data_IF_186902262333
#
_entry.id   IF_186902262333
#
_cell.length_a   1.000
_cell.length_b   1.000
_cell.length_c   1.000
_cell.angle_alpha   90.00
_cell.angle_beta   90.00
_cell.angle_gamma   90.00
#
_symmetry.space_group_name_H-M   'P 1'
#
loop_
_entity.id
_entity.type
_entity.pdbx_description
1 polymer ?
#
# COMPACT_ATOMS: atom_id res chain seq x y z
N UNK A 1 13.86 -6.79 1.61
CA UNK A 1 13.20 -6.20 0.92
C UNK A 1 12.11 -4.95 1.95
N UNK A 2 12.67 -3.91 2.36
CA UNK A 2 11.79 -3.04 3.50
C UNK A 2 10.62 -2.92 3.28
N UNK A 3 10.57 -2.03 2.56
CA UNK A 3 8.96 -1.43 1.42
C UNK A 3 8.22 -2.59 1.19
N UNK A 4 8.19 -3.65 0.78
CA UNK A 4 7.22 -5.04 0.51
C UNK A 4 7.04 -5.32 1.49
N UNK A 5 7.38 -5.56 2.54
CA UNK A 5 7.39 -6.18 4.00
C UNK A 5 6.31 -4.93 4.66
N UNK A 6 6.70 -3.63 4.55
CA UNK A 6 5.57 -2.48 5.44
C UNK A 6 4.47 -3.16 4.54
N UNK A 7 4.43 -2.67 2.91
CA UNK A 7 3.18 -3.17 1.96
C UNK A 7 2.47 -4.28 2.39
N UNK A 8 3.00 -5.26 2.45
CA UNK A 8 2.34 -6.09 3.22
C UNK A 8 1.56 -6.43 4.27
N UNK A 9 1.69 -5.41 5.39
CA UNK A 9 1.13 -5.21 6.66
C UNK A 9 0.17 -4.47 6.79
N UNK A 10 -0.35 -3.44 5.55
CA UNK A 10 -1.18 -3.14 5.34
C UNK A 10 -1.19 -1.97 4.21
N UNK A 11 -1.78 -0.58 4.05
CA UNK A 11 -1.98 -0.03 3.29
C UNK A 11 -1.35 2.13 3.33
N UNK A 12 -0.65 2.25 2.41
CA UNK A 12 0.00 3.51 2.82
C UNK A 12 0.14 4.45 1.87
N UNK A 13 0.45 5.91 2.29
CA UNK A 13 0.47 6.90 1.21
C UNK A 13 2.18 7.20 0.85
N UNK A 14 2.45 7.85 -0.23
CA UNK A 14 3.92 7.76 -0.57
C UNK A 14 4.37 8.68 0.95
N UNK A 15 4.00 9.75 1.60
CA UNK A 15 4.50 10.60 2.49
C UNK A 15 4.61 9.34 3.92
N UNK A 16 3.61 8.63 3.92
CA UNK A 16 3.93 7.93 5.56
C UNK A 16 4.84 5.99 5.18
N UNK A 17 5.01 5.85 4.08
CA UNK A 17 6.02 4.78 3.59
C UNK A 17 7.13 6.01 3.58
N UNK A 18 7.45 6.88 3.63
CA UNK A 18 8.81 8.10 3.63
C UNK A 18 9.08 8.11 4.97
N UNK A 19 8.46 8.33 5.61
CA UNK A 19 8.61 8.63 7.03
C UNK A 19 8.75 7.26 8.19
N UNK A 20 7.98 5.77 7.63
CA UNK A 20 8.62 4.70 8.08
C UNK A 20 9.67 4.03 7.39
N UNK A 21 10.49 4.37 6.19
CA UNK A 21 11.35 3.80 6.00
C UNK A 21 12.18 5.09 6.05
N UNK A 22 12.10 6.09 6.75
CA UNK A 22 13.15 7.12 7.05
C UNK A 22 13.93 7.24 5.71
N UNK A 23 13.76 7.55 4.89
CA UNK A 23 13.82 7.78 2.97
C UNK A 23 12.84 8.92 2.77
N UNK A 24 13.58 9.82 1.94
CA UNK A 24 13.19 11.26 1.17
C UNK A 24 12.00 10.57 0.00
N UNK A 25 10.63 11.39 0.11
CA UNK A 25 9.59 11.25 -0.80
C UNK A 25 10.08 11.05 -2.06
N UNK A 26 10.91 11.39 -2.62
CA UNK A 26 11.09 11.55 -4.14
C UNK A 26 11.58 9.77 -4.69
N UNK A 27 12.16 9.45 -3.21
CA UNK A 27 13.22 7.87 -3.45
C UNK A 27 12.22 6.89 -3.13
N UNK A 28 10.68 7.44 -2.25
CA UNK A 28 9.67 6.28 -2.33
C UNK A 28 8.87 6.45 -3.29
N UNK A 29 8.88 7.51 -4.06
CA UNK A 29 8.34 7.59 -5.00
C UNK A 29 8.39 6.30 -6.27
N UNK A 30 9.69 7.12 -6.71
CA UNK A 30 10.56 6.08 -7.57
C UNK A 30 10.23 4.96 -7.51
N UNK A 31 10.70 4.07 -6.39
CA UNK A 31 10.51 2.51 -5.49
C UNK A 31 8.88 2.60 -5.94
N UNK A 32 8.05 3.08 -6.09
CA UNK A 32 6.48 2.56 -6.04
C UNK A 32 6.20 2.60 -6.90
N UNK A 33 6.65 3.89 -7.91
CA UNK A 33 6.05 3.82 -9.68
C UNK A 33 6.43 2.12 -10.04
N UNK A 34 7.96 2.13 -9.55
CA UNK A 34 8.92 0.76 -10.06
C UNK A 34 7.84 -0.88 -9.60
N UNK A 35 7.60 -0.76 -8.39
CA UNK A 35 6.67 -1.46 -8.00
C UNK A 35 5.16 -1.72 -8.83
N UNK A 36 4.54 -0.41 -8.83
CA UNK A 36 3.28 -0.61 -9.94
C UNK A 36 3.31 -0.82 -11.03
N UNK A 37 4.68 -0.57 -11.79
CA UNK A 37 5.05 -0.77 -13.48
C UNK A 37 4.74 -2.78 -13.07
N UNK A 38 5.34 -2.87 -12.26
CA UNK A 38 5.97 -4.22 -11.65
C UNK A 38 4.39 -5.20 -11.14
N UNK A 39 3.46 -4.64 -11.38
CA UNK A 39 2.27 -4.97 -10.95
C UNK A 39 2.11 -5.73 -9.21
N UNK A 40 3.61 -5.56 -8.39
CA UNK A 40 3.87 -6.16 -7.67
C UNK A 40 2.70 -4.67 -5.65
N UNK A 41 2.24 -3.70 -6.80
CA UNK A 41 1.45 -3.11 -6.14
C UNK A 41 0.42 -2.16 -6.93
N UNK A 42 -0.49 -2.31 -6.35
CA UNK A 42 -1.49 -1.19 -7.18
C UNK A 42 -1.89 0.31 -6.44
N UNK A 43 -1.60 1.30 -7.20
CA UNK A 43 -2.14 2.50 -6.92
C UNK A 43 -3.96 2.53 -6.64
N UNK A 44 -4.41 3.29 -5.70
CA UNK A 44 -5.70 3.38 -5.65
C UNK A 44 -5.67 4.44 -5.25
N UNK A 45 -6.84 5.23 -5.89
CA UNK A 45 -7.48 6.62 -5.32
C UNK A 45 -9.13 6.64 -4.72
N UNK A 46 -8.80 6.74 -3.48
CA UNK A 46 -9.97 7.19 -2.46
C UNK A 46 -9.89 8.32 -2.24
N UNK A 47 -11.20 8.81 -1.76
CA UNK A 47 -12.07 10.60 -1.62
C UNK A 47 -13.18 9.93 -0.85
N UNK A 48 -13.38 11.01 -0.65
CA UNK A 48 -14.76 11.61 0.51
C UNK A 48 -16.07 10.39 -0.24
N UNK A 49 -15.79 9.84 -1.64
CA UNK A 49 -17.15 9.07 -1.83
C UNK A 49 -16.60 7.64 -1.68
N UNK A 50 -15.72 7.64 -0.51
CA UNK A 50 -15.35 6.29 0.12
C UNK A 50 -16.32 6.41 0.90
N UNK A 51 -16.51 7.49 1.96
CA UNK A 51 -17.81 7.81 3.13
C UNK A 51 -19.03 7.12 2.80
N UNK A 52 -19.33 7.83 1.54
CA UNK A 52 -20.73 7.69 1.54
C UNK A 52 -21.01 6.19 0.57
N UNK A 53 -20.31 5.65 -0.32
CA UNK A 53 -20.38 3.98 -0.79
C UNK A 53 -19.93 2.83 0.34
N UNK A 54 -19.09 3.63 1.33
CA UNK A 54 -18.84 2.57 2.55
C UNK A 54 -20.10 1.82 3.88
N UNK A 55 -21.14 3.26 3.77
CA UNK A 55 -22.42 2.80 4.64
C UNK A 55 -22.87 1.50 4.07
N UNK A 56 -23.00 1.28 2.54
CA UNK A 56 -23.60 0.42 2.00
C UNK A 56 -22.38 -0.88 1.63
N UNK A 57 -21.24 -1.13 2.32
CA UNK A 57 -19.85 -1.52 2.00
C UNK A 57 -19.99 -3.01 2.97
N UNK A 58 -20.63 -3.75 2.76
CA UNK A 58 -20.79 -5.22 3.50
C UNK A 58 -18.98 -5.37 4.65
N UNK A 59 -17.87 -4.76 4.43
CA UNK A 59 -16.89 -4.77 4.63
C UNK A 59 -16.11 -3.55 5.78
N UNK A 60 -17.51 -2.63 5.69
CA UNK A 60 -16.79 -0.82 6.01
C UNK A 60 -16.59 -1.25 7.47
N UNK A 61 -16.88 -2.51 8.43
CA UNK A 61 -16.50 -2.35 9.89
C UNK A 61 -14.67 -2.76 9.62
N UNK A 62 -14.60 -3.69 8.98
CA UNK A 62 -12.52 -4.36 8.73
C UNK A 62 -11.94 -3.34 7.74
N UNK A 63 -12.36 -2.38 6.78
CA UNK A 63 -12.14 -1.42 6.01
C UNK A 63 -11.23 -1.07 6.58
N UNK A 64 -9.70 -0.40 6.52
CA UNK A 64 -8.92 0.25 7.14
C UNK A 64 -9.15 2.18 6.69
N UNK A 65 -9.54 1.77 5.44
CA UNK A 65 -10.35 3.28 4.63
C UNK A 65 -11.76 3.84 5.28
N UNK A 66 -12.49 3.12 6.02
CA UNK A 66 -14.08 3.45 6.25
C UNK A 66 -13.53 4.49 7.69
N UNK A 67 -12.14 4.46 7.80
CA UNK A 67 -11.91 5.75 9.35
C UNK A 67 -11.40 6.51 9.22
N UNK A 68 -10.78 6.34 7.38
CA UNK A 68 -10.21 7.96 6.82
C UNK A 68 -11.17 9.29 6.60
N UNK A 69 -11.36 9.81 6.99
CA UNK A 69 -12.71 11.11 7.28
C UNK A 69 -11.88 11.99 6.16
N UNK A 70 -11.67 11.52 4.98
CA UNK A 70 -11.45 12.06 3.85
C UNK A 70 -11.82 13.34 3.26
N UNK A 71 -11.67 14.03 3.58
CA UNK A 71 -11.90 15.91 2.79
C UNK A 71 -11.50 15.83 1.21
N UNK A 72 -10.19 15.11 0.35
CA UNK A 72 -10.24 15.43 -0.37
C UNK A 72 -9.46 13.43 -0.76
N UNK A 73 -9.36 13.57 -2.51
CA UNK A 73 -8.79 12.51 -3.13
C UNK A 73 -7.43 12.39 -2.38
N UNK A 74 -7.06 11.27 -2.24
CA UNK A 74 -5.72 10.57 -1.94
C UNK A 74 -5.45 9.24 -2.72
N UNK A 75 -4.13 8.87 -2.76
CA UNK A 75 -3.64 7.92 -3.14
C UNK A 75 -2.80 6.94 -2.60
N UNK A 76 -3.29 5.97 -2.49
CA UNK A 76 -2.75 4.78 -1.56
C UNK A 76 -2.32 3.76 -2.10
N UNK A 77 -1.25 3.08 -1.73
CA UNK A 77 -0.93 1.70 -2.50
C UNK A 77 -0.79 0.26 -1.59
N UNK A 78 -1.42 -0.40 -2.54
CA UNK A 78 -2.31 -1.75 -1.27
C UNK A 78 -1.13 -3.18 -2.15
N UNK A 79 -0.11 -3.87 -1.32
CA UNK A 79 0.54 -5.22 -2.45
C UNK A 79 -0.85 -5.66 -3.01
N UNK A 80 -0.24 -6.35 -4.31
CA UNK A 80 -0.77 -7.49 -5.06
C UNK A 80 -0.86 -8.68 -4.69
N UNK A 81 -1.40 -9.97 -5.07
CA UNK A 81 -1.01 -11.17 -4.66
C UNK A 81 0.85 -11.93 -5.44
N UNK A 82 0.72 -11.00 -6.76
CA UNK A 82 1.92 -11.01 -7.21
C UNK A 82 2.86 -10.47 -6.05
N UNK A 83 2.63 -9.60 -5.61
CA UNK A 83 3.68 -9.01 -4.70
C UNK A 83 4.14 -9.36 -3.65
N UNK A 84 2.82 -9.83 -3.08
CA UNK A 84 3.06 -10.77 -1.80
C UNK A 84 4.05 -12.39 -2.17
N UNK A 85 3.54 -12.64 -3.59
CA UNK A 85 4.13 -14.43 -3.57
C UNK A 85 5.68 -13.94 -3.56
N UNK A 86 5.77 -12.59 -5.08
CA UNK A 86 7.70 -12.09 -4.92
C UNK A 86 7.78 -12.12 -3.42
N UNK A 87 7.28 -11.04 -2.51
CA UNK A 87 8.71 -11.26 -1.16
C UNK A 87 8.42 -12.49 -0.23
N UNK A 88 7.15 -13.15 -0.54
CA UNK A 88 7.58 -14.67 0.09
C UNK A 88 8.48 -16.02 -0.24
N UNK A 89 8.82 -15.73 -2.05
CA UNK A 89 10.22 -15.87 -2.62
C UNK A 89 11.05 -15.54 -1.98
N UNK A 90 11.50 -14.21 -1.88
CA UNK A 90 12.80 -13.60 -1.63
C UNK A 90 13.18 -13.71 -0.13
N UNK A 91 11.88 -13.80 0.96
CA UNK A 91 12.24 -14.19 2.53
C UNK A 91 12.43 -15.55 2.32
N UNK A 92 12.24 -16.41 1.34
CA UNK A 92 12.75 -18.01 1.56
C UNK A 92 14.52 -17.76 0.99
N UNK A 93 14.78 -17.14 0.60
CA UNK A 93 15.75 -17.26 -0.50
C UNK A 93 16.91 -16.95 0.72
N UNK A 94 16.40 -16.07 1.73
CA UNK A 94 17.43 -15.67 2.65
C UNK A 94 17.40 -16.10 4.20
N UNK A 95 16.97 -17.52 4.24
CA UNK A 95 17.20 -18.45 5.47
C UNK A 95 17.94 -19.59 4.69
N UNK A 96 18.20 -19.40 3.61
CA UNK A 96 19.09 -20.84 3.55
C UNK A 96 20.86 -20.02 3.16
N UNK A 97 21.37 -18.96 4.08
CA UNK A 97 22.84 -18.92 3.67
C UNK A 97 23.38 -18.70 4.89
#
# INVERSE_FOLDING_TARGET
MKALKLLNSGVFTIDTLASKLGVDKYVVKELIDYLVIRRYVNEVEIGPECKSKCATCRIAKSCPFYKLNLNTKIKIYVITEKGIDYFKRYTKVNHSS
#
